data_IF_188378582732
#
_entry.id   IF_188378582732
#
_cell.length_a   1.000
_cell.length_b   1.000
_cell.length_c   1.000
_cell.angle_alpha   90.00
_cell.angle_beta   90.00
_cell.angle_gamma   90.00
#
_symmetry.space_group_name_H-M   'P 1'
#
loop_
_entity.id
_entity.type
_entity.pdbx_description
1 polymer ?
#
# COMPACT_ATOMS: atom_id res chain seq x y z
N UNK A 1 -10.05 8.32 -34.40
CA UNK A 1 -11.56 7.98 -33.38
C UNK A 1 -11.10 6.81 -32.82
N UNK A 2 -10.16 7.52 -31.25
CA UNK A 2 -9.74 6.10 -30.34
C UNK A 2 -10.94 6.21 -30.01
N UNK A 3 -11.07 4.52 -29.29
CA UNK A 3 -12.48 4.22 -29.02
C UNK A 3 -12.17 4.49 -27.30
N UNK A 4 -13.58 4.85 -26.85
CA UNK A 4 -13.11 5.23 -25.35
C UNK A 4 -12.67 4.29 -24.51
N UNK A 5 -13.46 2.86 -25.23
CA UNK A 5 -13.02 1.84 -24.30
C UNK A 5 -11.42 2.02 -23.82
N UNK A 6 -10.71 2.21 -24.54
CA UNK A 6 -9.21 2.43 -24.56
C UNK A 6 -8.68 3.33 -23.02
N UNK A 7 -9.82 4.43 -22.97
CA UNK A 7 -9.20 5.58 -21.81
C UNK A 7 -9.54 4.65 -20.35
N UNK A 8 -10.97 4.29 -20.71
CA UNK A 8 -11.59 3.78 -19.22
C UNK A 8 -10.75 3.07 -19.12
N UNK A 9 -10.22 2.10 -19.38
CA UNK A 9 -9.39 0.79 -18.82
C UNK A 9 -8.17 1.47 -18.47
N UNK A 10 -7.43 2.05 -19.56
CA UNK A 10 -6.21 3.13 -18.67
C UNK A 10 -6.03 4.18 -17.66
N UNK A 11 -7.59 4.46 -17.40
CA UNK A 11 -8.00 5.45 -16.28
C UNK A 11 -8.35 4.54 -14.93
N UNK A 12 -8.93 3.40 -14.96
CA UNK A 12 -9.31 2.21 -14.04
C UNK A 12 -7.72 1.42 -13.44
N UNK A 13 -7.02 1.38 -14.34
CA UNK A 13 -5.47 0.59 -14.59
C UNK A 13 -4.68 1.45 -13.35
N UNK A 14 -4.77 2.46 -13.79
CA UNK A 14 -4.07 3.72 -13.12
C UNK A 14 -4.56 4.31 -11.58
N UNK A 15 -5.43 4.06 -11.65
CA UNK A 15 -6.22 4.00 -9.83
C UNK A 15 -5.71 3.02 -9.12
N UNK A 16 -5.29 1.37 -9.61
CA UNK A 16 -5.12 0.37 -9.42
C UNK A 16 -3.62 0.46 -8.98
N UNK A 17 -2.76 1.15 -9.33
CA UNK A 17 -1.30 1.26 -9.62
C UNK A 17 -0.71 2.37 -8.72
N UNK A 18 -1.59 2.79 -8.06
CA UNK A 18 -1.47 4.39 -6.78
C UNK A 18 -2.06 3.47 -5.63
N UNK A 19 -2.98 2.13 -5.74
CA UNK A 19 -3.92 1.41 -4.51
C UNK A 19 -3.76 0.27 -4.65
N UNK A 20 -2.46 -0.14 -4.40
CA UNK A 20 -1.79 -1.57 -3.50
C UNK A 20 -1.31 -2.35 -4.63
N UNK A 21 -0.83 -3.55 -4.14
CA UNK A 21 -0.13 -4.50 -5.18
C UNK A 21 -0.56 -4.73 -5.65
N UNK A 22 -1.01 -4.70 -7.06
CA UNK A 22 -0.95 -5.15 -8.28
C UNK A 22 0.53 -5.52 -8.66
N UNK A 23 0.59 -6.29 -9.47
CA UNK A 23 1.72 -6.93 -9.76
C UNK A 23 2.52 -5.46 -10.47
N UNK A 24 3.86 -5.08 -10.17
CA UNK A 24 4.45 -4.05 -10.50
C UNK A 24 4.69 -4.51 -11.95
N UNK A 25 3.26 -4.31 -12.38
CA UNK A 25 3.48 -4.25 -14.04
C UNK A 25 4.70 -2.93 -14.46
N UNK A 26 5.75 -3.50 -15.34
CA UNK A 26 6.80 -2.63 -15.50
C UNK A 26 5.83 -2.09 -16.66
N UNK A 27 5.48 -0.80 -17.11
CA UNK A 27 5.05 -0.04 -17.62
C UNK A 27 5.01 -0.54 -18.98
N UNK A 28 4.51 -1.37 -19.80
CA UNK A 28 4.54 -1.89 -21.12
C UNK A 28 4.74 -0.25 -22.08
N UNK A 29 6.04 0.52 -21.72
CA UNK A 29 6.20 1.32 -22.77
C UNK A 29 5.93 1.20 -24.19
N UNK A 30 4.52 1.25 -24.66
CA UNK A 30 4.33 1.21 -25.82
C UNK A 30 4.63 2.26 -26.52
N UNK A 31 5.35 1.54 -27.67
CA UNK A 31 6.36 2.43 -28.06
C UNK A 31 6.04 3.79 -28.84
N UNK A 32 5.47 4.98 -27.98
CA UNK A 32 5.21 6.47 -28.57
C UNK A 32 5.84 6.85 -26.95
N UNK A 33 6.36 7.01 -26.41
CA UNK A 33 6.63 7.92 -25.03
C UNK A 33 7.94 8.69 -25.15
N UNK A 34 8.28 9.59 -25.92
CA UNK A 34 9.25 10.82 -26.11
C UNK A 34 9.45 11.31 -24.40
N UNK A 35 8.40 11.22 -23.90
CA UNK A 35 8.99 11.94 -21.99
C UNK A 35 9.61 11.26 -21.82
N UNK A 36 10.60 11.88 -21.19
CA UNK A 36 11.79 11.33 -20.57
C UNK A 36 11.62 11.62 -19.51
N UNK A 37 10.33 12.30 -18.23
CA UNK A 37 10.06 12.61 -17.23
C UNK A 37 8.92 12.17 -16.91
N UNK A 38 8.01 11.43 -16.04
CA UNK A 38 6.69 11.41 -16.28
C UNK A 38 6.60 11.76 -14.70
N UNK A 39 5.20 12.40 -14.29
CA UNK A 39 4.87 12.45 -12.58
C UNK A 39 3.58 12.68 -12.27
N UNK A 40 3.61 12.68 -11.26
CA UNK A 40 1.71 12.45 -10.53
C UNK A 40 2.58 12.94 -9.16
N UNK A 41 1.17 13.27 -9.38
CA UNK A 41 0.88 14.21 -7.63
C UNK A 41 -0.44 13.43 -7.11
N UNK A 42 -1.18 13.26 -6.27
CA UNK A 42 -2.22 12.92 -5.23
C UNK A 42 -2.37 13.79 -3.93
N UNK A 43 -3.70 14.43 -3.96
CA UNK A 43 -4.16 14.95 -2.65
C UNK A 43 -5.31 14.13 -1.79
N UNK A 44 -5.74 14.28 -0.59
CA UNK A 44 -7.03 13.79 0.03
C UNK A 44 -7.24 13.97 0.97
N UNK A 45 -8.48 14.70 1.51
CA UNK A 45 -8.59 14.72 2.83
C UNK A 45 -9.69 13.40 3.63
N UNK A 46 -9.03 13.30 4.20
CA UNK A 46 -10.43 11.78 5.40
C UNK A 46 -10.77 12.60 6.65
N UNK A 47 -12.03 12.53 6.88
CA UNK A 47 -12.41 12.33 8.07
C UNK A 47 -13.05 11.85 8.87
N UNK A 48 -13.00 11.23 9.61
CA UNK A 48 -13.44 10.24 10.51
C UNK A 48 -13.87 10.26 12.12
N UNK A 49 -15.01 9.74 12.52
CA UNK A 49 -15.70 9.47 13.67
C UNK A 49 -15.05 8.21 14.26
N UNK A 50 -14.49 7.61 15.43
CA UNK A 50 -14.61 6.49 15.97
C UNK A 50 -15.10 6.63 17.32
N UNK A 51 -16.13 6.29 17.60
CA UNK A 51 -17.23 5.90 19.03
C UNK A 51 -16.64 5.03 19.45
N UNK A 52 -16.19 5.60 21.20
CA UNK A 52 -15.65 4.30 21.94
C UNK A 52 -14.06 4.43 22.09
N UNK A 53 -13.47 5.39 21.31
CA UNK A 53 -12.40 6.43 21.59
C UNK A 53 -12.04 7.39 22.59
N UNK A 54 -10.67 7.59 23.31
CA UNK A 54 -10.85 8.41 24.14
C UNK A 54 -10.59 9.96 22.81
N UNK A 55 -9.89 9.94 21.81
CA UNK A 55 -9.66 10.80 20.72
C UNK A 55 -11.22 10.07 19.73
N UNK A 56 -12.06 10.75 19.84
CA UNK A 56 -12.88 10.30 18.64
C UNK A 56 -13.00 10.91 17.50
N UNK A 57 -12.50 11.95 16.87
CA UNK A 57 -12.40 12.51 15.58
C UNK A 57 -11.09 12.97 15.31
N UNK A 58 -10.65 12.39 13.94
CA UNK A 58 -9.58 11.98 13.46
C UNK A 58 -9.64 12.81 11.96
N UNK A 59 -9.22 13.28 11.86
CA UNK A 59 -8.87 14.62 10.43
C UNK A 59 -7.09 14.14 9.43
N UNK A 60 -7.19 13.51 8.52
CA UNK A 60 -5.66 13.24 7.92
C UNK A 60 -5.90 14.65 6.90
N UNK A 61 -5.36 15.91 7.11
CA UNK A 61 -5.04 17.19 6.15
C UNK A 61 -3.57 18.30 6.62
N UNK A 62 -3.21 18.47 5.61
CA UNK A 62 -3.11 18.02 4.42
C UNK A 62 -2.48 16.56 4.21
N UNK A 63 -2.65 15.99 3.91
CA UNK A 63 -2.12 14.49 2.88
C UNK A 63 -2.02 15.03 1.25
N UNK A 64 -0.83 14.81 1.07
CA UNK A 64 0.31 14.62 -0.31
C UNK A 64 1.21 14.24 -1.15
N UNK A 65 1.25 13.79 -2.34
CA UNK A 65 2.06 12.33 -2.50
C UNK A 65 2.56 13.26 -3.80
N UNK A 66 3.50 13.28 -3.97
CA UNK A 66 4.08 13.79 -5.83
C UNK A 66 5.14 12.43 -5.54
N UNK A 67 5.25 12.04 -7.02
CA UNK A 67 5.95 11.25 -7.20
C UNK A 67 5.99 11.58 -9.13
N UNK A 68 7.44 10.32 -9.26
CA UNK A 68 7.88 10.80 -10.60
C UNK A 68 9.10 9.30 -10.97
N UNK A 69 8.91 9.52 -12.27
CA UNK A 69 10.25 8.29 -12.57
C UNK A 69 10.73 9.27 -13.83
N UNK A 70 12.15 9.39 -13.87
CA UNK A 70 12.91 10.00 -15.04
C UNK A 70 13.64 9.00 -15.93
N UNK A 71 13.19 8.53 -17.01
CA UNK A 71 14.01 7.98 -18.09
C UNK A 71 15.51 8.11 -18.29
N UNK A 72 16.59 7.96 -17.59
CA UNK A 72 18.23 7.82 -18.18
C UNK A 72 18.54 7.47 -19.95
N UNK A 73 17.86 6.48 -20.14
CA UNK A 73 17.90 5.82 -21.15
C UNK A 73 18.70 4.33 -21.11
N UNK A 74 18.86 3.33 -22.23
CA UNK A 74 19.69 2.14 -21.98
C UNK A 74 18.95 1.26 -20.74
N UNK A 75 17.70 1.37 -20.50
CA UNK A 75 17.38 0.82 -19.21
C UNK A 75 17.33 1.66 -18.01
N UNK A 76 17.91 2.23 -17.59
CA UNK A 76 18.25 3.10 -16.62
C UNK A 76 17.15 4.02 -16.15
N UNK A 77 16.66 4.01 -15.29
CA UNK A 77 15.72 5.20 -14.14
C UNK A 77 16.25 5.51 -13.18
N UNK A 78 15.33 6.74 -12.34
CA UNK A 78 15.42 7.30 -11.42
C UNK A 78 13.94 7.54 -10.83
N UNK A 79 13.94 6.55 -9.91
CA UNK A 79 12.49 6.84 -9.54
C UNK A 79 12.51 7.71 -8.24
N UNK A 80 11.46 9.13 -8.26
CA UNK A 80 11.03 9.56 -6.69
C UNK A 80 9.35 9.70 -6.10
N UNK A 81 9.29 9.10 -4.86
CA UNK A 81 7.93 9.85 -4.34
C UNK A 81 8.19 10.23 -3.20
N UNK A 82 7.65 11.49 -2.55
CA UNK A 82 7.73 12.45 -1.39
C UNK A 82 5.86 11.92 -0.80
N UNK A 83 5.98 12.14 0.07
CA UNK A 83 4.78 12.14 0.75
C UNK A 83 4.89 13.12 1.77
N UNK A 84 3.55 14.16 2.31
CA UNK A 84 3.29 14.95 3.47
C UNK A 84 1.92 14.69 3.93
N UNK A 85 2.10 14.41 5.38
CA UNK A 85 0.81 13.98 5.65
C UNK A 85 0.54 14.54 7.31
N UNK A 86 -0.29 14.95 7.48
CA UNK A 86 -1.06 15.49 8.91
C UNK A 86 -2.15 15.33 9.52
N UNK A 87 -2.17 14.61 10.78
CA UNK A 87 -3.42 14.09 11.38
C UNK A 87 -3.55 15.59 12.80
N UNK A 88 -5.28 15.31 12.96
CA UNK A 88 -5.65 15.98 13.93
C UNK A 88 -6.18 14.69 14.89
N UNK A 89 -6.49 15.12 16.17
CA UNK A 89 -7.31 14.58 16.88
C UNK A 89 -8.32 15.08 17.67
N UNK A 90 -9.63 15.65 17.73
CA UNK A 90 -10.36 16.60 18.10
C UNK A 90 -10.18 17.78 17.83
N UNK A 91 -9.29 18.35 16.47
CA UNK A 91 -9.11 19.37 16.40
C UNK A 91 -7.51 19.67 17.17
N UNK A 92 -6.43 18.62 17.39
CA UNK A 92 -5.23 19.28 18.17
C UNK A 92 -4.39 18.46 17.14
N UNK A 93 -3.33 18.99 16.53
CA UNK A 93 -2.17 18.58 15.54
C UNK A 93 -1.97 17.04 16.62
N UNK A 94 -2.11 15.90 15.88
CA UNK A 94 -1.14 14.90 16.64
C UNK A 94 0.04 14.96 16.42
N UNK A 95 0.69 14.98 15.24
CA UNK A 95 2.67 15.19 14.87
C UNK A 95 2.61 16.73 14.79
N UNK A 96 4.08 16.74 14.85
CA UNK A 96 4.66 18.01 14.62
C UNK A 96 4.66 18.21 13.13
N UNK A 97 4.96 19.57 12.45
CA UNK A 97 5.76 19.97 11.52
C UNK A 97 6.33 19.36 10.10
N UNK A 98 7.31 19.44 11.85
CA UNK A 98 8.97 18.36 10.83
C UNK A 98 8.76 17.07 10.46
N UNK A 99 7.86 16.10 11.13
CA UNK A 99 7.62 15.19 11.62
C UNK A 99 6.85 14.18 10.29
N UNK A 100 6.42 15.14 9.52
CA UNK A 100 5.44 14.28 8.64
C UNK A 100 5.54 14.23 7.19
N UNK A 101 7.39 14.54 6.71
CA UNK A 101 7.74 14.12 5.19
C UNK A 101 8.29 12.92 4.95
N UNK A 102 7.64 12.13 4.19
CA UNK A 102 8.27 10.71 4.22
C UNK A 102 8.86 10.43 3.01
N UNK A 103 9.79 9.33 2.79
CA UNK A 103 10.32 9.84 1.40
C UNK A 103 9.64 8.24 1.12
N UNK A 104 8.93 7.86 0.62
CA UNK A 104 8.12 6.30 0.28
C UNK A 104 9.60 5.40 -0.92
N UNK A 105 9.80 6.50 -1.96
CA UNK A 105 10.50 6.17 -3.12
C UNK A 105 11.80 6.79 -3.62
N UNK A 106 13.07 6.58 -3.44
CA UNK A 106 13.98 6.86 -3.86
C UNK A 106 15.17 6.52 -4.25
N UNK A 107 14.78 5.50 -5.45
CA UNK A 107 15.88 4.57 -5.87
C UNK A 107 16.48 4.74 -7.54
N UNK A 108 17.30 4.29 -7.76
CA UNK A 108 18.00 4.34 -8.86
C UNK A 108 17.65 2.57 -9.95
N UNK A 109 17.09 2.44 -10.75
CA UNK A 109 16.20 1.57 -11.06
C UNK A 109 17.47 1.17 -12.80
N UNK A 110 17.45 -0.20 -12.89
CA UNK A 110 18.35 -0.65 -13.93
C UNK A 110 17.42 -2.22 -14.55
N UNK A 111 17.16 -1.79 -15.57
CA UNK A 111 16.25 -2.85 -16.67
C UNK A 111 17.05 -3.63 -17.69
N UNK A 112 16.59 -5.16 -17.45
CA UNK A 112 17.90 -5.55 -18.61
C UNK A 112 17.15 -6.38 -19.42
N UNK A 113 15.64 -6.89 -18.96
CA UNK A 113 14.78 -7.48 -19.48
C UNK A 113 13.14 -7.53 -18.51
N UNK A 114 12.57 -8.28 -18.83
CA UNK A 114 11.29 -8.33 -18.33
C UNK A 114 11.95 -9.03 -17.01
N UNK A 115 12.69 -9.98 -17.38
CA UNK A 115 12.55 -11.10 -15.73
C UNK A 115 14.03 -10.51 -15.08
N UNK A 116 14.68 -9.90 -15.50
CA UNK A 116 16.15 -9.41 -14.56
C UNK A 116 16.56 -8.00 -14.89
N UNK A 117 15.92 -7.37 -13.82
CA UNK A 117 16.45 -5.76 -12.81
C UNK A 117 17.06 -6.06 -11.89
N UNK A 118 17.15 -4.58 -11.33
CA UNK A 118 17.71 -4.25 -10.28
C UNK A 118 17.64 -3.05 -9.82
N UNK A 119 17.02 -2.94 -8.56
CA UNK A 119 16.69 -1.31 -7.77
C UNK A 119 17.36 -0.78 -7.09
N UNK A 120 18.10 0.10 -6.24
CA UNK A 120 19.04 0.24 -5.44
C UNK A 120 18.31 2.19 -5.08
N UNK A 121 18.22 2.18 -3.42
CA UNK A 121 18.19 3.34 -2.91
C UNK A 121 16.81 2.94 -2.21
N UNK A 122 16.77 3.69 -1.43
CA UNK A 122 15.02 3.76 -0.76
C UNK A 122 13.49 2.93 -1.21
N UNK A 123 13.87 1.71 -1.19
CA UNK A 123 12.81 0.68 -1.70
C UNK A 123 11.82 0.17 -1.03
N UNK A 124 10.74 -0.52 -1.56
CA UNK A 124 9.99 -0.91 -0.93
C UNK A 124 10.58 -2.58 0.12
N UNK A 125 10.34 -2.75 0.94
CA UNK A 125 10.35 -3.72 1.49
C UNK A 125 9.14 -4.96 0.89
N UNK A 126 9.17 -6.27 -0.10
CA UNK A 126 8.56 -6.58 -0.40
C UNK A 126 7.32 -7.98 0.46
N UNK A 127 6.79 -7.41 1.01
CA UNK A 127 5.52 -8.56 2.40
C UNK A 127 4.34 -8.23 2.45
N UNK A 128 4.12 -8.74 1.95
CA UNK A 128 2.09 -8.84 1.84
C UNK A 128 1.85 -7.86 0.49
N UNK A 129 0.60 -7.43 0.48
CA UNK A 129 -0.20 -6.44 -0.49
C UNK A 129 -0.07 -5.01 -0.24
N UNK A 130 0.17 -4.69 1.25
CA UNK A 130 0.02 -4.01 2.03
C UNK A 130 1.33 -2.32 1.75
N UNK A 131 2.58 -3.02 1.35
CA UNK A 131 3.62 -1.96 1.30
C UNK A 131 3.48 -1.25 -0.10
N UNK A 132 2.43 -1.48 -0.94
CA UNK A 132 2.74 -1.05 -2.14
C UNK A 132 1.79 0.62 -2.50
N UNK A 133 1.21 0.85 -1.49
CA UNK A 133 0.03 2.15 -2.14
C UNK A 133 -0.83 2.41 -1.04
N UNK A 134 -0.97 1.79 -0.19
CA UNK A 134 -2.27 1.52 0.59
C UNK A 134 -3.67 0.80 0.49
N UNK A 135 -4.43 0.65 1.25
CA UNK A 135 -5.66 -0.02 1.09
C UNK A 135 -6.66 0.06 -0.24
N UNK A 136 -6.73 -0.83 -1.06
CA UNK A 136 -7.80 -0.71 -2.52
C UNK A 136 -8.62 0.20 -2.32
N UNK A 137 -9.67 -0.41 -1.45
CA UNK A 137 -11.06 0.28 -1.42
C UNK A 137 -11.64 1.20 -0.21
N UNK A 138 -10.69 1.08 0.84
CA UNK A 138 -11.14 1.43 2.49
C UNK A 138 -10.15 2.59 2.44
N UNK A 139 -10.67 4.01 3.42
CA UNK A 139 -9.98 4.95 3.25
C UNK A 139 -8.43 4.62 4.59
N UNK A 140 -8.99 4.18 5.51
CA UNK A 140 -7.54 3.41 6.23
C UNK A 140 -7.33 2.53 5.92
N UNK A 141 -6.00 2.10 6.60
CA UNK A 141 -5.47 0.72 6.36
C UNK A 141 -5.80 0.00 7.27
N UNK A 142 -5.81 -1.24 6.73
CA UNK A 142 -6.16 -2.53 7.03
C UNK A 142 -5.79 -2.97 8.56
N UNK A 143 -6.63 -3.45 9.58
CA UNK A 143 -6.11 -3.95 10.52
C UNK A 143 -4.95 -4.50 10.50
N UNK A 144 -4.19 -5.61 9.83
CA UNK A 144 -3.43 -6.20 10.21
C UNK A 144 -2.29 -5.41 9.97
N UNK A 145 -2.09 -4.87 8.74
CA UNK A 145 -0.88 -3.70 8.37
C UNK A 145 -0.69 -2.92 9.46
N UNK A 146 -1.45 -2.41 10.10
CA UNK A 146 -1.07 -1.12 11.38
C UNK A 146 -0.50 -2.04 12.99
N UNK A 147 -0.79 -3.87 13.14
CA UNK A 147 -0.33 -3.78 13.73
C UNK A 147 0.52 -5.18 13.76
N UNK A 148 0.88 -5.67 12.62
CA UNK A 148 1.94 -6.87 12.51
C UNK A 148 2.74 -6.11 11.91
N UNK A 149 2.66 -5.02 10.65
CA UNK A 149 3.98 -4.44 9.79
C UNK A 149 4.11 -3.37 9.50
N UNK A 150 4.90 -2.49 9.63
CA UNK A 150 4.90 -1.17 9.22
C UNK A 150 4.30 -0.85 7.97
N UNK A 151 3.43 0.21 7.83
CA UNK A 151 2.52 0.85 6.90
C UNK A 151 3.79 1.41 5.92
N UNK A 152 3.54 1.54 4.46
CA UNK A 152 4.37 1.70 3.69
C UNK A 152 5.72 1.26 3.72
N UNK A 153 6.03 0.07 4.37
CA UNK A 153 7.03 -0.07 4.56
C UNK A 153 8.46 0.19 3.68
N UNK A 154 9.37 1.30 3.68
CA UNK A 154 10.72 1.57 2.74
C UNK A 154 11.55 1.98 3.48
N UNK A 155 12.63 0.64 2.65
CA UNK A 155 14.02 0.68 3.42
C UNK A 155 14.70 1.40 2.27
N UNK A 156 16.32 1.43 2.84
CA UNK A 156 17.54 1.51 2.27
C UNK A 156 17.88 0.34 1.55
N UNK A 157 18.21 -0.21 0.56
CA UNK A 157 18.33 -1.37 0.13
C UNK A 157 18.51 -1.77 -1.32
N UNK A 158 18.93 -2.60 -1.41
CA UNK A 158 19.42 -3.54 -3.00
C UNK A 158 18.55 -4.20 -3.36
N UNK A 159 17.38 -3.97 -4.47
CA UNK A 159 16.59 -5.52 -4.69
C UNK A 159 16.81 -6.09 -6.05
N UNK A 160 17.06 -7.55 -6.30
CA UNK A 160 16.62 -8.06 -7.90
C UNK A 160 15.10 -8.30 -7.67
N UNK A 161 14.62 -7.41 -9.34
CA UNK A 161 13.37 -8.03 -9.33
C UNK A 161 13.14 -8.49 -10.84
N UNK A 162 11.82 -9.03 -11.20
CA UNK A 162 11.85 -9.18 -12.91
C UNK A 162 10.23 -10.13 -12.29
N UNK A 163 9.65 -9.88 -13.99
CA UNK A 163 8.15 -10.18 -14.10
C UNK A 163 7.92 -10.62 -15.59
N UNK A 164 7.29 -11.72 -15.60
CA UNK A 164 7.04 -12.26 -17.01
C UNK A 164 5.29 -12.03 -17.04
N UNK A 165 5.13 -12.66 -18.17
CA UNK A 165 3.29 -13.05 -18.20
C UNK A 165 2.53 -13.83 -17.07
N UNK A 166 3.38 -14.71 -16.77
CA UNK A 166 2.89 -15.48 -15.92
C UNK A 166 3.36 -15.52 -14.27
N UNK A 167 4.66 -15.20 -13.95
CA UNK A 167 5.61 -14.90 -12.61
C UNK A 167 6.23 -13.98 -12.31
N UNK A 168 6.41 -13.26 -11.02
CA UNK A 168 7.01 -12.17 -10.73
C UNK A 168 7.46 -12.20 -9.58
N UNK A 169 8.59 -11.60 -9.21
CA UNK A 169 9.69 -11.67 -7.93
C UNK A 169 9.89 -10.53 -7.83
N UNK A 170 10.58 -10.32 -6.23
CA UNK A 170 11.84 -9.47 -5.64
C UNK A 170 12.33 -10.09 -4.90
N UNK A 171 13.92 -9.88 -4.41
CA UNK A 171 14.57 -10.52 -3.48
C UNK A 171 15.67 -9.34 -3.35
N UNK A 172 15.93 -9.07 -2.13
CA UNK A 172 16.32 -7.98 -1.66
C UNK A 172 17.03 -7.95 -0.52
N UNK A 173 18.48 -7.02 -0.08
CA UNK A 173 18.61 -6.92 1.30
C UNK A 173 18.59 -5.62 1.19
N UNK A 174 17.88 -5.33 3.00
CA UNK A 174 17.41 -4.11 3.53
C UNK A 174 18.38 -3.38 4.51
N UNK A 175 19.08 -2.52 4.82
CA UNK A 175 19.71 -1.71 5.85
C UNK A 175 19.11 -0.55 6.46
N UNK A 176 18.91 -0.37 7.73
CA UNK A 176 18.31 0.86 8.23
C UNK A 176 19.48 1.90 7.86
N UNK A 177 18.91 3.06 7.21
CA UNK A 177 19.79 4.02 6.99
C UNK A 177 20.06 5.21 8.23
N UNK A 178 20.98 5.45 8.30
CA UNK A 178 21.45 6.74 9.63
C UNK A 178 22.59 7.53 9.07
N UNK A 179 22.24 8.62 9.85
CA UNK A 179 23.57 9.97 8.61
C UNK A 179 24.48 9.69 10.15
N UNK A 180 25.63 9.44 9.82
CA UNK A 180 25.63 9.46 8.74
C UNK A 180 26.00 7.84 8.08
N UNK A 181 26.19 7.59 7.17
CA UNK A 181 26.22 5.93 6.67
C UNK A 181 26.81 4.84 6.88
N UNK A 182 27.96 5.44 8.04
CA UNK A 182 28.96 4.90 8.73
C UNK A 182 28.21 3.90 9.86
N UNK A 183 27.34 4.54 9.98
CA UNK A 183 26.64 3.59 11.24
C UNK A 183 25.61 2.86 10.97
N UNK A 184 25.21 2.82 9.37
CA UNK A 184 23.67 2.07 8.88
C UNK A 184 24.50 0.61 8.78
N UNK A 185 22.88 -0.15 9.60
CA UNK A 185 22.97 -1.87 9.87
C UNK A 185 22.57 -2.61 8.87
N UNK A 186 22.54 -4.00 8.60
CA UNK A 186 21.69 -5.12 8.01
C UNK A 186 20.61 -4.67 8.72
N UNK A 187 19.31 -4.38 8.09
CA UNK A 187 18.15 -4.44 8.70
C UNK A 187 18.03 -5.83 8.55
N UNK A 188 17.58 -6.75 6.87
CA UNK A 188 17.78 -8.21 6.93
C UNK A 188 17.49 -8.25 5.37
N UNK A 189 16.81 -9.56 5.02
CA UNK A 189 16.38 -10.12 3.74
C UNK A 189 14.66 -10.26 3.57
N UNK A 190 14.64 -9.63 2.32
CA UNK A 190 13.22 -10.33 2.09
C UNK A 190 13.25 -10.61 0.47
N UNK A 191 12.24 -11.60 0.12
CA UNK A 191 12.05 -12.34 -0.88
C UNK A 191 10.23 -12.41 -1.26
N UNK A 192 10.07 -12.07 -2.14
CA UNK A 192 8.45 -12.14 -2.76
C UNK A 192 8.52 -12.98 -4.21
N UNK A 193 7.82 -13.58 -4.24
CA UNK A 193 7.49 -14.65 -5.60
C UNK A 193 6.28 -14.62 -5.86
N UNK A 194 5.41 -14.75 -6.93
CA UNK A 194 3.78 -14.79 -6.72
C UNK A 194 3.89 -14.83 -8.89
N UNK A 195 2.58 -15.59 -9.18
CA UNK A 195 1.96 -16.02 -10.10
C UNK A 195 0.64 -15.42 -10.55
N UNK A 196 0.74 -14.89 -11.72
CA UNK A 196 -0.17 -14.55 -12.85
C UNK A 196 -1.14 -15.49 -12.99
N UNK A 197 -2.04 -16.64 -12.49
CA UNK A 197 -2.41 -18.13 -13.55
C UNK A 197 -3.40 -17.59 -14.75
N UNK A 198 -4.31 -16.59 -14.49
CA UNK A 198 -5.82 -16.01 -15.28
C UNK A 198 -5.69 -13.92 -15.34
N UNK A 199 -5.29 -13.69 -16.05
CA UNK A 199 -5.75 -12.50 -16.09
C UNK A 199 -6.38 -11.93 -15.18
N UNK A 200 -6.02 -10.87 -14.50
CA UNK A 200 -6.56 -10.29 -13.38
C UNK A 200 -6.35 -10.81 -11.72
N UNK A 201 -6.50 -12.37 -11.53
CA UNK A 201 -5.75 -13.12 -10.45
C UNK A 201 -4.03 -12.70 -10.23
N UNK A 202 -3.70 -12.52 -9.56
CA UNK A 202 -2.18 -12.12 -9.07
C UNK A 202 -2.32 -13.23 -7.43
N UNK A 203 -1.00 -14.10 -7.50
CA UNK A 203 -1.07 -15.05 -6.10
C UNK A 203 0.00 -14.59 -5.72
N UNK A 204 0.41 -14.48 -4.57
CA UNK A 204 2.09 -14.23 -3.99
C UNK A 204 2.19 -14.61 -2.58
N UNK A 205 3.83 -15.07 -2.51
CA UNK A 205 4.27 -15.41 -1.30
C UNK A 205 5.58 -14.47 -0.30
N UNK A 206 5.47 -14.32 -0.05
CA UNK A 206 6.59 -13.50 0.53
C UNK A 206 7.51 -13.81 2.08
N UNK A 207 8.29 -13.22 2.33
CA UNK A 207 9.17 -13.31 3.63
C UNK A 207 9.76 -12.61 4.12
N UNK A 208 10.54 -12.15 5.18
CA UNK A 208 10.68 -11.42 5.48
C UNK A 208 12.04 -11.96 6.68
N UNK A 209 13.19 -11.79 7.03
CA UNK A 209 14.13 -11.91 7.85
C UNK A 209 14.71 -11.21 8.59
N UNK A 210 15.13 -10.59 9.77
CA UNK A 210 15.53 -9.16 9.77
C UNK A 210 15.78 -9.26 11.31
N UNK A 211 16.44 -7.90 11.64
CA UNK A 211 16.83 -7.69 13.26
C UNK A 211 15.50 -6.97 13.39
N UNK A 212 15.17 -6.99 14.69
CA UNK A 212 13.95 -5.89 15.09
C UNK A 212 14.49 -4.72 15.99
N UNK A 213 15.74 -4.47 16.03
CA UNK A 213 16.26 -3.94 17.46
C UNK A 213 16.62 -2.52 17.11
N UNK A 214 16.39 -2.15 15.50
CA UNK A 214 16.85 -0.87 15.42
C UNK A 214 15.89 -0.50 13.95
N UNK A 215 15.22 -1.18 13.46
CA UNK A 215 14.00 -1.01 11.97
C UNK A 215 12.96 -0.47 12.04
N UNK A 216 12.14 0.53 11.17
CA UNK A 216 10.81 0.71 11.39
C UNK A 216 9.39 -0.16 12.11
N UNK A 217 9.92 -1.35 12.21
CA UNK A 217 9.21 -2.25 13.29
C UNK A 217 9.24 -1.91 14.58
N UNK A 218 10.31 -0.87 14.72
CA UNK A 218 10.56 -0.60 16.47
C UNK A 218 8.89 0.71 16.65
N UNK A 219 9.39 1.15 15.14
CA UNK A 219 8.22 2.35 15.23
C UNK A 219 6.57 2.48 15.13
N UNK A 220 6.62 1.33 14.35
CA UNK A 220 5.01 0.61 14.06
C UNK A 220 4.88 0.22 15.45
N UNK A 221 5.55 -0.67 16.78
CA UNK A 221 5.05 -1.36 17.80
C UNK A 221 6.19 -1.73 18.75
N UNK A 222 5.95 -1.25 19.36
CA UNK A 222 7.49 -0.53 20.91
C UNK A 222 7.49 -2.03 21.41
N UNK A 223 6.69 -2.54 21.38
CA UNK A 223 6.60 -4.47 21.79
C UNK A 223 7.21 -5.11 21.13
N UNK A 224 7.85 -5.23 19.88
CA UNK A 224 8.81 -5.71 19.28
C UNK A 224 9.95 -5.37 19.40
N UNK A 225 10.85 -4.40 20.23
CA UNK A 225 12.14 -3.92 20.26
C UNK A 225 13.00 -5.35 21.00
N UNK A 226 12.62 -6.37 21.93
CA UNK A 226 13.29 -7.34 22.19
C UNK A 226 13.17 -8.70 21.96
N UNK A 227 13.03 -8.66 20.47
CA UNK A 227 13.31 -9.94 19.54
C UNK A 227 14.88 -9.72 18.74
N UNK A 228 15.66 -10.60 18.85
CA UNK A 228 17.21 -10.89 18.17
C UNK A 228 16.93 -10.81 16.46
N UNK A 229 15.88 -11.66 16.43
CA UNK A 229 15.47 -11.70 14.99
C UNK A 229 13.98 -11.62 14.68
N UNK A 230 13.54 -11.13 13.95
CA UNK A 230 11.95 -10.75 13.26
C UNK A 230 11.92 -11.67 11.89
N UNK A 231 10.65 -12.73 12.01
CA UNK A 231 10.25 -12.93 10.93
C UNK A 231 8.97 -12.39 10.32
N UNK A 232 8.65 -12.02 9.09
CA UNK A 232 7.21 -11.72 8.93
C UNK A 232 7.06 -12.86 7.77
N UNK A 233 5.91 -13.98 7.50
CA UNK A 233 5.50 -14.49 6.43
C UNK A 233 4.22 -14.08 5.94
N UNK A 234 4.13 -13.82 4.87
CA UNK A 234 2.89 -13.64 4.13
C UNK A 234 2.57 -14.29 2.68
N UNK A 235 0.99 -14.92 2.80
CA UNK A 235 0.53 -15.24 1.05
C UNK A 235 -0.68 -14.52 0.96
N UNK A 236 -0.73 -13.73 0.55
CA UNK A 236 -1.97 -12.89 -0.39
C UNK A 236 -2.13 -13.04 -2.17
N UNK A 237 -3.08 -12.43 -2.22
CA UNK A 237 -3.94 -12.85 -3.60
C UNK A 237 -4.74 -11.34 -3.63
N UNK A 238 -4.71 -10.98 -4.88
CA UNK A 238 -5.62 -10.10 -5.60
C UNK A 238 -6.41 -10.52 -6.90
N UNK A 239 -7.39 -10.08 -6.78
CA UNK A 239 -8.44 -10.58 -8.59
C UNK A 239 -8.63 -9.31 -8.80
N UNK A 240 -8.82 -8.78 -9.92
CA UNK A 240 -8.93 -7.55 -10.39
C UNK A 240 -9.74 -7.74 -11.76
N UNK A 241 -10.32 -7.51 -12.31
CA UNK A 241 -11.00 -7.78 -13.69
C UNK A 241 -12.34 -5.96 -13.74
N UNK A 242 -13.14 -5.64 -14.64
CA UNK A 242 -13.71 -4.80 -15.22
C UNK A 242 -14.69 -4.73 -14.37
N UNK A 243 -14.99 -5.59 -13.57
CA UNK A 243 -16.17 -5.11 -12.03
C UNK A 243 -15.65 -5.62 -11.03
N UNK A 244 -15.15 -6.64 -10.81
CA UNK A 244 -14.58 -7.16 -9.65
C UNK A 244 -13.07 -6.45 -8.80
N UNK A 245 -13.09 -6.20 -7.83
CA UNK A 245 -12.19 -5.74 -7.05
C UNK A 245 -12.02 -6.72 -6.02
N UNK A 246 -10.98 -7.64 -5.26
CA UNK A 246 -11.03 -8.50 -4.40
C UNK A 246 -9.42 -8.72 -4.03
N UNK A 247 -9.22 -8.38 -2.84
CA UNK A 247 -7.83 -8.72 -2.25
C UNK A 247 -7.75 -9.27 -0.82
N UNK A 248 -6.93 -9.79 -0.80
CA UNK A 248 -6.79 -10.44 0.68
C UNK A 248 -5.08 -10.89 1.51
N UNK A 249 -4.98 -11.44 2.50
CA UNK A 249 -3.57 -11.76 2.79
C UNK A 249 -3.68 -12.30 4.38
N UNK A 250 -3.30 -13.20 4.23
CA UNK A 250 -2.50 -14.13 5.30
C UNK A 250 -1.32 -13.78 6.19
N UNK A 251 -0.73 -12.95 6.57
CA UNK A 251 0.34 -13.00 7.78
C UNK A 251 0.62 -13.98 9.15
N UNK A 252 1.68 -13.95 9.56
CA UNK A 252 2.07 -14.43 10.61
C UNK A 252 3.74 -13.96 10.75
N UNK A 253 3.95 -13.33 12.22
CA UNK A 253 5.49 -12.87 12.62
C UNK A 253 5.54 -13.96 13.50
N UNK A 254 7.10 -13.56 13.69
CA UNK A 254 7.47 -14.30 15.32
C UNK A 254 7.39 -13.60 16.40
N UNK A 255 6.64 -12.82 15.66
CA UNK A 255 6.77 -11.59 17.10
C UNK A 255 5.12 -11.93 18.19
N UNK A 256 5.51 -12.50 19.19
CA UNK A 256 4.51 -13.02 20.15
C UNK A 256 3.84 -14.11 19.23
N UNK A 257 4.03 -14.64 18.33
CA UNK A 257 3.16 -15.42 17.35
C UNK A 257 2.10 -15.02 17.19
N UNK A 258 2.40 -13.51 16.57
CA UNK A 258 0.97 -12.82 16.17
C UNK A 258 0.59 -13.45 14.87
N UNK A 259 -0.60 -13.17 14.53
CA UNK A 259 -0.77 -13.94 13.06
C UNK A 259 -2.38 -12.10 12.66
N UNK A 260 -2.42 -12.15 11.53
CA UNK A 260 -3.36 -11.42 10.63
C UNK A 260 -4.23 -11.91 8.94
N UNK A 261 -5.57 -12.00 9.06
CA UNK A 261 -5.84 -11.88 8.15
C UNK A 261 -7.07 -11.13 7.81
N UNK A 262 -6.95 -10.95 6.07
CA UNK A 262 -7.77 -9.99 5.78
C UNK A 262 -8.51 -10.41 4.60
N UNK A 263 -9.63 -9.89 4.16
CA UNK A 263 -10.68 -9.83 2.34
C UNK A 263 -10.93 -8.87 2.38
N UNK A 264 -10.67 -8.11 1.18
CA UNK A 264 -11.99 -7.00 0.95
C UNK A 264 -12.56 -7.61 -0.45
N UNK A 265 -13.99 -7.12 -0.69
CA UNK A 265 -14.49 -7.43 -1.60
C UNK A 265 -15.36 -6.19 -2.48
N UNK A 266 -15.26 -5.58 -3.49
CA UNK A 266 -15.66 -4.67 -4.21
C UNK A 266 -16.57 -5.30 -5.64
N UNK A 267 -17.24 -4.35 -5.92
CA UNK A 267 -18.37 -4.62 -7.33
C UNK A 267 -18.44 -2.95 -7.45
N UNK A 268 -17.81 -3.48 -9.18
CA UNK A 268 -18.15 -1.76 -9.61
C UNK A 268 -19.80 -1.74 -10.85
N UNK A 269 -20.61 -1.45 -9.84
CA UNK A 269 -22.17 -0.91 -10.51
C UNK A 269 -22.43 -0.02 -11.81
N UNK A 270 -21.20 1.09 -11.67
CA UNK A 270 -21.33 2.18 -12.54
C UNK A 270 -21.84 1.74 -14.04
N UNK A 271 -21.53 0.51 -14.44
CA UNK A 271 -22.02 -0.01 -15.93
C UNK A 271 -23.16 -0.75 -15.89
N UNK A 272 -23.95 -1.55 -15.20
CA UNK A 272 -24.67 -1.74 -14.78
C UNK A 272 -25.91 -0.58 -14.60
N UNK A 273 -25.63 0.84 -14.22
CA UNK A 273 -26.46 1.84 -13.79
C UNK A 273 -26.03 3.08 -14.99
N UNK A 274 -25.55 2.57 -16.23
CA UNK A 274 -25.30 2.74 -17.64
C UNK A 274 -24.02 3.92 -17.27
N UNK A 275 -23.51 4.41 -16.44
CA UNK A 275 -22.74 5.26 -16.36
C UNK A 275 -20.99 4.73 -16.79
N UNK A 276 -20.57 5.49 -17.65
CA UNK A 276 -19.44 5.19 -18.58
C UNK A 276 -17.77 5.81 -18.15
N UNK A 277 -18.20 7.01 -17.36
CA UNK A 277 -17.05 7.89 -16.62
C UNK A 277 -16.71 7.94 -15.38
N UNK A 278 -17.55 7.22 -14.56
CA UNK A 278 -16.92 6.85 -13.40
C UNK A 278 -16.74 5.28 -13.08
N UNK A 279 -16.59 5.32 -11.49
CA UNK A 279 -16.40 3.71 -11.02
C UNK A 279 -17.32 3.75 -9.83
N UNK A 280 -18.39 3.54 -9.35
CA UNK A 280 -19.05 3.13 -8.04
C UNK A 280 -18.81 1.72 -7.53
N UNK A 281 -18.24 1.56 -6.58
CA UNK A 281 -17.79 0.23 -5.86
C UNK A 281 -18.29 0.39 -4.51
N UNK A 282 -19.44 0.04 -4.06
CA UNK A 282 -19.95 -0.81 -3.18
C UNK A 282 -18.67 -1.81 -2.41
N UNK A 283 -18.11 -1.81 -1.35
CA UNK A 283 -17.35 -3.00 -0.64
C UNK A 283 -17.52 -3.36 0.63
N UNK A 284 -17.14 -4.52 0.74
CA UNK A 284 -16.72 -4.71 2.40
C UNK A 284 -15.65 -5.90 2.47
N UNK A 285 -15.20 -5.26 3.63
CA UNK A 285 -13.66 -6.07 4.50
C UNK A 285 -13.96 -6.67 5.76
N UNK A 286 -13.43 -7.81 6.03
CA UNK A 286 -13.10 -8.12 6.87
C UNK A 286 -11.45 -8.33 7.50
N UNK A 287 -11.30 -7.82 8.91
CA UNK A 287 -10.14 -7.89 9.22
C UNK A 287 -9.65 -8.94 10.50
N UNK A 288 -8.67 -9.55 10.84
CA UNK A 288 -8.47 -10.23 11.95
C UNK A 288 -7.08 -10.21 12.37
N UNK A 289 -6.90 -9.95 13.75
CA UNK A 289 -5.68 -9.66 14.08
C UNK A 289 -5.50 -11.02 15.43
N UNK A 290 -4.95 -11.52 15.48
CA UNK A 290 -4.51 -12.41 16.67
C UNK A 290 -3.40 -12.63 17.43
N UNK A 291 -3.10 -12.05 18.60
CA UNK A 291 -1.93 -12.41 19.72
C UNK A 291 -2.39 -13.33 20.49
N UNK A 292 -1.93 -14.10 20.69
CA UNK A 292 -1.57 -15.23 21.72
C UNK A 292 -0.98 -14.50 23.31
N UNK A 293 -2.32 -14.58 24.04
CA UNK A 293 -1.87 -13.63 25.20
C UNK A 293 -2.13 -12.39 25.32
N UNK A 294 -2.30 -12.01 24.16
CA UNK A 294 -2.86 -10.49 24.37
C UNK A 294 -4.35 -9.98 23.69
N UNK A 295 -4.73 -8.75 23.32
CA UNK A 295 -5.51 -8.38 22.80
C UNK A 295 -5.32 -8.86 21.40
N UNK A 296 -6.75 -9.56 20.90
CA UNK A 296 -7.06 -9.80 19.26
C UNK A 296 -8.15 -9.31 19.43
N UNK A 297 -8.28 -8.54 18.19
CA UNK A 297 -9.27 -7.75 17.09
C UNK A 297 -9.86 -8.38 15.85
N UNK A 298 -10.85 -8.57 15.79
CA UNK A 298 -11.56 -8.28 14.58
C UNK A 298 -12.39 -7.05 14.10
N UNK A 299 -12.38 -6.85 12.72
CA UNK A 299 -13.12 -5.51 12.10
C UNK A 299 -13.86 -6.14 10.63
N UNK A 300 -15.23 -5.41 10.58
CA UNK A 300 -15.52 -5.00 9.55
C UNK A 300 -15.88 -4.15 9.27
N UNK A 301 -15.23 -3.47 7.89
CA UNK A 301 -15.62 -2.69 7.17
C UNK A 301 -17.06 -3.00 5.82
N UNK A 302 -17.98 -1.76 6.18
CA UNK A 302 -18.53 -1.34 4.27
C UNK A 302 -18.30 -0.47 3.54
N UNK A 303 -18.48 -0.03 3.08
CA UNK A 303 -18.14 1.62 2.61
C UNK A 303 -18.61 1.41 0.81
N UNK A 304 -18.36 2.38 0.19
CA UNK A 304 -18.59 2.95 -0.94
C UNK A 304 -17.01 3.72 -1.68
N UNK A 305 -16.49 3.77 -2.34
CA UNK A 305 -15.29 3.78 -2.86
C UNK A 305 -15.79 4.47 -4.04
N UNK A 306 -15.63 5.27 -4.74
CA UNK A 306 -15.95 6.00 -6.35
C UNK A 306 -14.89 6.85 -6.73
N UNK A 307 -14.56 6.61 -8.42
CA UNK A 307 -13.87 7.17 -8.93
C UNK A 307 -14.42 8.30 -9.46
N UNK A 308 -14.14 9.49 -9.98
CA UNK A 308 -15.08 10.40 -10.68
C UNK A 308 -13.98 10.93 -12.37
N UNK A 309 -14.80 11.71 -12.79
CA UNK A 309 -14.18 12.31 -14.03
C UNK A 309 -13.17 13.33 -13.79
N UNK A 310 -11.79 13.60 -14.11
CA UNK A 310 -10.72 14.58 -13.84
C UNK A 310 -9.96 13.91 -12.54
N UNK A 311 -9.88 13.06 -12.36
CA UNK A 311 -9.23 12.03 -11.18
C UNK A 311 -10.15 12.26 -9.75
N UNK A 312 -10.89 12.73 -9.70
CA UNK A 312 -11.53 13.00 -8.01
C UNK A 312 -11.91 11.60 -8.04
N UNK A 313 -11.87 11.78 -6.32
CA UNK A 313 -12.23 10.39 -5.49
C UNK A 313 -13.38 10.53 -4.66
N UNK A 314 -14.04 9.89 -3.93
CA UNK A 314 -15.09 10.02 -3.23
C UNK A 314 -15.06 8.56 -2.28
N UNK A 315 -14.68 8.40 -1.11
CA UNK A 315 -14.83 7.16 -0.62
C UNK A 315 -15.79 7.98 1.17
N UNK A 316 -16.89 6.78 1.36
CA UNK A 316 -17.39 6.32 2.19
C UNK A 316 -17.61 5.05 3.18
N UNK A 317 -16.96 4.90 4.58
CA UNK A 317 -16.94 3.62 5.15
C UNK A 317 -17.57 3.96 6.54
N UNK A 318 -17.50 2.51 7.00
CA UNK A 318 -18.41 2.44 8.60
C UNK A 318 -17.92 1.15 8.69
N UNK A 319 -17.17 1.30 10.03
CA UNK A 319 -16.74 -0.23 10.52
C UNK A 319 -16.88 -0.58 11.92
N UNK A 320 -16.87 -1.73 12.44
CA UNK A 320 -17.25 -2.16 13.28
C UNK A 320 -16.02 -2.89 13.95
N UNK A 321 -15.54 -2.38 14.88
CA UNK A 321 -14.12 -3.39 15.53
C UNK A 321 -14.41 -4.47 17.25
N UNK A 322 -14.07 -4.92 17.09
CA UNK A 322 -14.64 -5.91 18.33
C UNK A 322 -13.02 -6.49 18.83
N UNK A 323 -12.51 -5.51 19.69
CA UNK A 323 -11.78 -6.47 20.42
C UNK A 323 -11.61 -7.41 21.49
N UNK A 324 -10.78 -8.30 21.83
CA UNK A 324 -11.85 -9.49 22.90
C UNK A 324 -11.35 -8.88 24.25
N UNK A 325 -10.57 -8.10 24.82
CA UNK A 325 -10.81 -7.63 26.40
C UNK A 325 -10.78 -5.49 26.52
N UNK A 326 -11.61 -5.35 25.64
CA UNK A 326 -11.87 -3.53 25.39
C UNK A 326 -13.24 -4.06 24.71
N UNK A 327 -13.57 -2.43 25.00
CA UNK A 327 -15.07 -2.11 24.52
C UNK A 327 -15.01 -2.04 22.81
N UNK A 328 -16.39 -2.08 22.40
CA UNK A 328 -16.15 -2.64 20.73
C UNK A 328 -16.21 -0.98 20.29
N UNK A 329 -15.79 -0.85 18.96
CA UNK A 329 -15.99 0.51 18.77
C UNK A 329 -16.67 0.54 17.05
N UNK A 330 -16.96 1.67 16.78
CA UNK A 330 -17.75 1.76 15.59
C UNK A 330 -16.56 3.08 14.72
N UNK A 331 -17.04 3.18 13.52
CA UNK A 331 -15.94 4.14 12.95
C UNK A 331 -17.30 4.25 11.91
N UNK A 332 -17.16 5.73 11.49
CA UNK A 332 -17.93 6.70 10.15
C UNK A 332 -16.58 7.52 9.48
N UNK A 333 -16.51 7.10 8.51
CA UNK A 333 -15.22 7.97 7.67
C UNK A 333 -16.16 8.33 6.47
N UNK A 334 -15.04 9.19 5.93
CA UNK A 334 -15.33 9.84 4.41
C UNK A 334 -13.77 10.44 3.62
N UNK A 335 -13.39 10.40 3.35
CA UNK A 335 -12.45 11.13 2.15
C UNK A 335 -13.09 11.93 0.41
N UNK A 336 -12.17 12.24 0.19
CA UNK A 336 -12.02 13.16 -1.16
C UNK A 336 -11.02 13.36 -1.10
N UNK A 337 -10.32 13.08 -2.28
CA UNK A 337 -9.40 13.00 -2.76
C UNK A 337 -9.24 13.59 -4.41
N UNK A 338 -8.29 13.68 -4.94
CA UNK A 338 -7.69 13.75 -6.34
C UNK A 338 -6.61 13.26 -6.77
N UNK A 339 -6.23 13.02 -8.18
CA UNK A 339 -4.49 12.58 -8.47
C UNK A 339 -4.64 13.13 -9.67
N UNK A 340 -3.40 13.14 -10.32
CA UNK A 340 -2.97 13.55 -11.67
C UNK A 340 -1.67 13.28 -12.32
N UNK A 341 -1.76 12.97 -13.50
CA UNK A 341 -0.33 12.69 -13.69
C UNK A 341 0.12 13.83 -15.35
N UNK A 342 1.20 13.94 -15.14
CA UNK A 342 1.79 15.30 -15.95
C UNK A 342 2.96 15.01 -16.70
#
# INVERSE_FOLDING_TARGET
MISNTSLTKLVFFLCLSCLGAGPIRAQESDGDSTKWLTGYAMTEVNYGHRHGQEHPTVTDFPHILIGGTAQLGKGWSIVAELEYERFRMDGQWANNFHDNYTTNKLYINKQWSEAVNVKAGIIDVPVGTTNSGGPALTIYDPLDESTLMPMTWHEGGIAFWGQTKLFHYQAGGYVYPTAPLKDSRLLGLALRGGITPVEGLDLSLSYFYGSSEEGMVQRCNPNLATFKHLYHAAFDFAYVNDNWTIDGQVTKSNCKENKAAGIEVGYDVAGAMGLKSCSIIPFARYDGYFHVGGVSCNRWTIGLNTSLPYGFTFKAEAGWENPNNAKHMTSCDISIGWQGEF
#
